data_IF_628534169302
#
_entry.id   IF_628534169302
#
_cell.length_a   1.000
_cell.length_b   1.000
_cell.length_c   1.000
_cell.angle_alpha   90.00
_cell.angle_beta   90.00
_cell.angle_gamma   90.00
#
_symmetry.space_group_name_H-M   'P 1'
#
loop_
_entity.id
_entity.type
_entity.pdbx_description
1 polymer ?
#
# COMPACT_ATOMS: atom_id res chain seq x y z
N UNK A 1 20.44 24.49 14.61
CA UNK A 1 20.54 23.28 14.02
C UNK A 1 21.32 23.75 12.08
N UNK A 2 22.10 23.59 12.00
CA UNK A 2 22.73 24.53 11.11
C UNK A 2 22.38 23.89 9.25
N UNK A 3 22.61 24.99 8.43
CA UNK A 3 21.77 24.00 7.63
C UNK A 3 22.80 24.57 6.32
N UNK A 4 22.83 23.60 5.08
CA UNK A 4 23.24 23.96 3.46
C UNK A 4 21.81 24.32 2.91
N UNK A 5 21.58 25.40 2.13
CA UNK A 5 20.61 25.45 1.06
C UNK A 5 20.84 25.29 0.30
N UNK A 6 20.24 24.08 -0.91
CA UNK A 6 20.31 24.63 -2.59
C UNK A 6 19.11 24.32 -3.41
N UNK A 7 18.84 26.45 -3.80
CA UNK A 7 17.82 26.82 -4.04
C UNK A 7 17.40 26.88 -5.77
N UNK A 8 16.25 26.41 -6.55
CA UNK A 8 16.49 26.75 -7.66
C UNK A 8 16.84 25.81 -8.66
N UNK A 9 17.56 24.57 -8.32
CA UNK A 9 18.24 23.03 -9.31
C UNK A 9 16.86 22.61 -9.89
N UNK A 10 16.98 23.02 -11.40
CA UNK A 10 15.88 22.96 -12.23
C UNK A 10 16.18 21.77 -12.92
N UNK A 11 15.54 20.85 -13.21
CA UNK A 11 15.73 19.27 -13.25
C UNK A 11 14.40 18.98 -14.66
N UNK A 12 14.55 18.74 -16.12
CA UNK A 12 13.72 17.93 -16.96
C UNK A 12 13.08 16.96 -16.38
N UNK A 13 11.68 16.76 -16.21
CA UNK A 13 11.61 15.35 -15.58
C UNK A 13 10.39 14.95 -16.27
N UNK A 14 9.72 13.74 -16.54
CA UNK A 14 8.58 13.24 -17.33
C UNK A 14 7.77 12.86 -15.61
N UNK A 15 7.23 13.57 -15.05
CA UNK A 15 5.96 13.52 -13.93
C UNK A 15 5.06 14.02 -13.74
N UNK A 16 3.79 13.58 -13.56
CA UNK A 16 2.59 13.63 -13.54
C UNK A 16 1.41 12.65 -14.15
N UNK A 17 0.59 12.88 -13.92
CA UNK A 17 -0.83 11.65 -13.83
C UNK A 17 -1.19 11.50 -15.44
N UNK A 18 -1.52 12.92 -16.29
CA UNK A 18 -2.10 13.07 -17.48
C UNK A 18 -1.29 12.56 -18.46
N UNK A 19 -2.17 12.19 -19.68
CA UNK A 19 -0.88 11.36 -20.81
C UNK A 19 0.17 12.05 -21.42
N UNK A 20 -0.12 13.65 -21.79
CA UNK A 20 0.62 14.32 -22.01
C UNK A 20 2.06 14.57 -21.05
N UNK A 21 1.90 14.81 -19.98
CA UNK A 21 3.06 14.75 -19.02
C UNK A 21 3.74 14.01 -18.90
N UNK A 22 3.32 12.54 -19.71
CA UNK A 22 4.18 11.03 -19.71
C UNK A 22 5.00 11.24 -20.86
N UNK A 23 4.79 11.91 -22.05
CA UNK A 23 5.30 11.95 -23.13
C UNK A 23 6.50 13.17 -23.00
N UNK A 24 6.20 14.60 -22.69
CA UNK A 24 6.89 15.28 -22.69
C UNK A 24 7.49 15.58 -21.03
N UNK A 25 8.80 15.86 -20.83
CA UNK A 25 9.44 16.30 -19.61
C UNK A 25 9.13 17.50 -19.19
N UNK A 26 8.84 18.05 -18.56
CA UNK A 26 8.73 19.66 -17.82
C UNK A 26 9.62 19.97 -16.82
N UNK A 27 9.95 20.98 -16.88
CA UNK A 27 10.97 21.63 -15.64
C UNK A 27 10.50 21.45 -14.82
N UNK A 28 10.90 21.19 -13.66
CA UNK A 28 10.54 21.53 -12.08
C UNK A 28 11.64 21.89 -11.84
N UNK A 29 11.69 22.30 -10.03
CA UNK A 29 12.59 22.76 -10.02
C UNK A 29 12.32 22.57 -8.16
N UNK A 30 13.58 21.78 -7.58
CA UNK A 30 14.28 21.64 -6.13
C UNK A 30 14.73 22.29 -5.82
N UNK A 31 13.61 22.34 -4.22
CA UNK A 31 14.84 23.43 -3.40
C UNK A 31 15.05 22.16 -2.18
N UNK A 32 16.12 22.34 -1.65
CA UNK A 32 16.72 21.67 -0.74
C UNK A 32 17.12 22.27 0.75
N UNK A 33 16.85 21.75 1.89
CA UNK A 33 17.24 22.64 3.12
C UNK A 33 17.75 21.15 3.57
N UNK A 34 19.29 21.12 4.17
CA UNK A 34 20.10 19.85 4.59
C UNK A 34 20.61 20.60 5.59
N UNK A 35 19.68 19.95 6.79
CA UNK A 35 20.43 20.06 8.46
C UNK A 35 21.66 18.88 8.17
N UNK A 36 22.62 19.97 8.58
CA UNK A 36 24.06 19.31 9.07
C UNK A 36 24.71 20.26 10.61
N UNK A 37 25.41 20.01 10.91
CA UNK A 37 26.34 20.36 12.04
C UNK A 37 27.56 20.99 11.10
N UNK A 38 27.65 22.54 10.91
CA UNK A 38 28.69 23.08 10.04
C UNK A 38 29.85 23.60 11.40
N UNK A 39 29.73 23.50 12.69
CA UNK A 39 30.45 23.72 13.63
C UNK A 39 31.90 23.30 13.58
N UNK A 40 32.20 22.12 13.18
CA UNK A 40 33.26 21.43 12.55
C UNK A 40 34.03 22.05 11.29
N UNK A 41 33.49 21.94 10.76
CA UNK A 41 33.80 22.79 9.03
C UNK A 41 34.09 23.99 9.14
N UNK A 42 33.38 24.45 10.19
CA UNK A 42 33.44 26.49 9.97
C UNK A 42 35.43 26.74 10.79
N UNK A 43 35.47 25.73 11.86
CA UNK A 43 36.70 25.84 12.74
C UNK A 43 38.14 25.30 11.82
N UNK A 44 37.55 24.29 11.07
CA UNK A 44 39.15 23.47 10.21
C UNK A 44 39.11 24.21 9.15
N UNK A 45 37.89 24.40 8.36
CA UNK A 45 38.33 24.84 6.80
C UNK A 45 38.41 23.60 5.94
N UNK A 46 38.36 22.06 6.83
CA UNK A 46 38.30 20.78 5.89
C UNK A 46 37.33 20.17 5.24
N UNK A 47 36.97 20.50 4.31
CA UNK A 47 35.95 19.51 2.80
C UNK A 47 35.79 18.25 3.40
N UNK A 48 36.41 17.40 4.62
CA UNK A 48 35.84 16.29 4.98
C UNK A 48 35.16 16.34 6.21
N UNK A 49 35.18 17.22 6.79
CA UNK A 49 34.19 18.13 7.90
C UNK A 49 32.44 18.32 7.14
N UNK A 50 31.92 18.34 6.30
CA UNK A 50 30.67 18.88 5.40
C UNK A 50 30.66 18.02 4.07
N UNK A 51 29.58 18.12 4.09
CA UNK A 51 28.68 17.42 3.06
C UNK A 51 28.82 18.33 1.66
N UNK A 52 29.37 17.47 0.64
CA UNK A 52 29.56 17.91 -0.56
C UNK A 52 28.43 18.68 -1.65
N UNK A 53 27.90 19.59 -1.26
CA UNK A 53 26.59 19.84 -1.83
C UNK A 53 26.83 19.87 -3.73
N UNK A 54 27.50 19.87 -4.44
CA UNK A 54 27.93 19.48 -5.76
C UNK A 54 27.58 17.68 -6.01
N UNK A 55 27.57 16.88 -5.03
CA UNK A 55 27.69 15.54 -5.38
C UNK A 55 26.53 15.37 -5.08
N UNK A 56 25.21 15.89 -3.87
CA UNK A 56 24.29 16.08 -3.81
C UNK A 56 23.63 16.81 -5.38
N UNK A 57 23.76 17.89 -5.48
CA UNK A 57 22.94 18.13 -6.65
C UNK A 57 23.30 17.00 -8.23
N UNK A 58 24.17 16.38 -8.10
CA UNK A 58 24.16 15.45 -9.13
C UNK A 58 23.74 14.37 -9.04
N UNK A 59 23.30 13.54 -7.69
CA UNK A 59 22.65 12.58 -7.72
C UNK A 59 21.16 12.92 -7.54
N UNK A 60 21.06 13.91 -7.07
CA UNK A 60 19.25 14.66 -7.05
C UNK A 60 19.07 14.55 -8.97
N UNK A 61 19.79 15.32 -9.11
CA UNK A 61 19.55 15.48 -10.77
C UNK A 61 19.79 14.34 -11.24
N UNK A 62 20.41 13.41 -11.58
CA UNK A 62 20.11 12.33 -12.26
C UNK A 62 18.82 11.43 -12.11
N UNK A 63 18.72 11.26 -10.16
CA UNK A 63 17.61 10.45 -10.03
C UNK A 63 16.08 11.08 -10.43
N UNK A 64 16.42 12.62 -10.44
CA UNK A 64 15.04 12.91 -10.89
C UNK A 64 14.57 12.90 -12.31
N UNK A 65 15.84 13.01 -13.25
CA UNK A 65 15.92 12.95 -14.88
C UNK A 65 15.64 11.87 -15.30
N UNK A 66 16.05 10.52 -14.68
CA UNK A 66 15.84 9.12 -14.68
C UNK A 66 14.19 8.47 -14.14
N UNK A 67 13.44 9.37 -13.24
CA UNK A 67 12.01 9.23 -12.48
C UNK A 67 11.24 9.00 -13.65
N UNK A 68 10.40 7.98 -13.54
CA UNK A 68 9.06 7.84 -14.26
C UNK A 68 8.57 7.73 -13.00
N UNK A 69 7.96 8.61 -12.02
CA UNK A 69 7.26 8.13 -11.22
C UNK A 69 5.45 9.67 -11.37
N UNK A 70 4.53 8.98 -11.31
CA UNK A 70 3.65 9.72 -10.99
C UNK A 70 3.09 10.37 -10.65
N UNK A 71 3.64 11.02 -9.23
CA UNK A 71 3.22 11.38 -8.60
C UNK A 71 5.31 12.44 -7.64
N UNK A 72 4.68 14.14 -7.73
CA UNK A 72 5.86 14.35 -6.81
C UNK A 72 5.97 14.19 -5.63
N UNK A 73 5.25 13.74 -4.81
CA UNK A 73 5.47 12.80 -3.24
C UNK A 73 6.28 11.19 -3.10
N UNK A 74 6.20 11.25 -4.45
CA UNK A 74 7.02 10.00 -4.34
C UNK A 74 8.48 10.47 -5.21
N UNK A 75 8.70 11.21 -5.50
CA UNK A 75 9.73 11.54 -6.20
C UNK A 75 10.40 12.51 -4.80
N UNK A 76 9.79 13.44 -4.35
CA UNK A 76 10.14 14.09 -3.28
C UNK A 76 11.13 13.21 -2.45
N UNK A 77 9.99 11.70 -2.11
CA UNK A 77 10.94 10.76 -0.67
C UNK A 77 12.06 9.81 -1.35
N UNK A 78 11.77 9.88 -2.58
CA UNK A 78 13.05 9.51 -3.30
C UNK A 78 14.46 10.17 -3.10
N UNK A 79 14.02 11.84 -3.49
CA UNK A 79 15.13 12.49 -3.19
C UNK A 79 15.67 12.72 -1.87
N UNK A 80 15.12 12.72 -0.83
CA UNK A 80 15.06 12.91 0.52
C UNK A 80 15.67 11.41 0.83
N UNK A 81 15.54 10.44 0.68
CA UNK A 81 16.56 8.99 1.02
C UNK A 81 17.82 9.06 0.40
N UNK A 82 17.88 9.51 -1.20
CA UNK A 82 19.28 10.21 -1.75
C UNK A 82 20.72 11.04 -0.77
N UNK A 83 19.73 12.05 -0.51
CA UNK A 83 20.25 13.12 0.05
C UNK A 83 20.19 12.84 1.96
N UNK A 84 19.79 11.65 2.43
CA UNK A 84 19.95 10.70 4.08
C UNK A 84 20.86 10.13 3.84
N UNK A 85 21.11 9.49 2.76
CA UNK A 85 22.57 8.54 2.12
C UNK A 85 23.87 9.34 2.49
N UNK A 86 23.81 11.25 2.43
CA UNK A 86 25.40 11.70 3.10
C UNK A 86 25.02 11.25 4.50
N UNK A 87 26.42 10.41 5.21
CA UNK A 87 27.01 10.43 6.32
C UNK A 87 26.74 11.47 7.70
N UNK A 88 26.46 13.20 6.66
CA UNK A 88 26.85 14.05 7.73
C UNK A 88 25.35 14.75 7.99
N UNK A 89 24.38 14.14 6.97
CA UNK A 89 23.15 14.46 6.75
C UNK A 89 21.91 13.81 7.81
N UNK A 90 21.80 14.67 8.67
CA UNK A 90 20.84 14.37 9.77
C UNK A 90 18.96 14.41 9.55
N UNK A 91 18.76 15.60 8.58
CA UNK A 91 17.53 16.07 8.24
C UNK A 91 17.40 16.59 6.59
N UNK A 92 16.41 16.91 6.14
CA UNK A 92 16.06 16.83 5.06
C UNK A 92 15.28 17.78 4.37
N UNK A 93 15.04 18.92 4.18
CA UNK A 93 13.55 19.25 4.14
C UNK A 93 13.77 19.84 2.38
N UNK A 94 12.23 18.67 1.74
CA UNK A 94 12.46 18.94 0.50
C UNK A 94 11.26 19.69 -0.39
N UNK A 95 11.31 20.38 -1.55
CA UNK A 95 10.66 21.18 -2.12
C UNK A 95 10.52 20.69 -3.98
N UNK A 96 9.87 20.13 -4.14
CA UNK A 96 9.44 20.02 -5.09
C UNK A 96 8.47 21.09 -6.10
N UNK A 97 8.58 22.04 -7.12
CA UNK A 97 7.91 23.25 -7.27
C UNK A 97 7.14 22.55 -9.44
N UNK A 98 6.05 22.64 -9.31
CA UNK A 98 5.76 22.04 -10.85
C UNK A 98 5.62 23.62 -10.79
N UNK A 99 6.60 24.10 -12.11
CA UNK A 99 6.52 25.51 -12.50
C UNK A 99 5.50 25.94 -13.23
N UNK A 100 4.69 25.08 -14.11
CA UNK A 100 3.61 24.80 -15.41
C UNK A 100 2.82 23.76 -14.80
N UNK A 101 1.65 23.67 -14.31
CA UNK A 101 1.09 22.72 -13.60
C UNK A 101 -0.32 22.80 -14.54
N UNK A 102 -0.92 21.76 -14.89
CA UNK A 102 -1.58 21.33 -15.85
C UNK A 102 -3.11 21.90 -15.12
N UNK A 103 -3.25 22.79 -14.40
CA UNK A 103 -4.64 23.42 -14.09
C UNK A 103 -5.15 24.06 -14.74
N UNK A 104 -6.72 23.97 -15.43
CA UNK A 104 -7.23 25.20 -15.77
C UNK A 104 -7.37 26.83 -15.41
N UNK A 105 -6.86 27.10 -14.02
CA UNK A 105 -7.50 27.90 -13.02
C UNK A 105 -5.74 28.86 -13.39
N UNK A 106 -5.72 30.17 -13.49
CA UNK A 106 -4.33 30.83 -13.32
C UNK A 106 -3.57 30.57 -12.02
N UNK A 107 -2.87 29.39 -12.01
CA UNK A 107 -1.89 29.28 -10.84
C UNK A 107 -0.33 29.48 -11.57
N UNK A 108 0.20 29.96 -11.23
CA UNK A 108 1.59 30.05 -11.32
C UNK A 108 2.28 28.99 -10.97
N UNK A 109 2.06 28.07 -10.11
CA UNK A 109 2.61 27.42 -9.99
C UNK A 109 2.24 25.94 -8.45
N UNK A 110 2.85 24.64 -8.80
CA UNK A 110 2.00 23.56 -7.42
C UNK A 110 3.43 23.07 -6.40
N UNK A 111 3.35 22.93 -6.19
CA UNK A 111 4.52 22.60 -5.00
C UNK A 111 4.41 21.28 -4.00
N UNK A 112 4.89 20.56 -3.67
CA UNK A 112 4.79 19.69 -2.70
C UNK A 112 6.55 19.43 -1.46
N UNK A 113 5.78 19.86 -0.27
CA UNK A 113 6.92 19.84 0.51
C UNK A 113 6.82 18.88 1.45
N UNK A 114 8.03 18.05 1.69
CA UNK A 114 8.15 17.01 2.84
C UNK A 114 9.66 17.47 3.68
N UNK A 115 9.28 16.78 4.73
CA UNK A 115 10.34 16.91 5.80
C UNK A 115 11.12 15.29 6.29
N UNK A 116 12.15 15.18 5.68
CA UNK A 116 12.47 13.40 6.44
C UNK A 116 14.13 13.81 7.71
N UNK A 117 13.81 12.77 8.23
CA UNK A 117 15.24 12.66 9.13
C UNK A 117 15.79 11.54 8.96
N UNK A 118 17.15 11.32 9.24
CA UNK A 118 18.36 10.22 9.74
C UNK A 118 17.29 9.30 10.22
N UNK A 119 17.25 9.35 11.52
CA UNK A 119 16.25 8.62 12.22
C UNK A 119 15.11 8.17 11.64
N UNK A 120 13.94 8.74 11.14
CA UNK A 120 13.19 7.97 10.34
C UNK A 120 13.08 7.13 9.07
N UNK A 121 15.12 7.35 8.19
CA UNK A 121 15.48 6.66 7.27
C UNK A 121 16.10 5.39 7.70
N UNK A 122 16.79 5.24 8.78
CA UNK A 122 17.49 4.38 10.11
C UNK A 122 16.21 3.45 10.98
N UNK A 123 15.09 4.00 10.99
CA UNK A 123 13.91 3.35 11.46
C UNK A 123 13.78 1.76 10.34
N UNK A 124 13.86 0.72 11.12
CA UNK A 124 13.59 -0.28 10.12
C UNK A 124 12.46 0.24 9.25
N UNK A 125 11.92 -0.65 7.78
CA UNK A 125 11.00 -0.31 7.15
C UNK A 125 9.97 -1.24 8.21
N UNK A 126 8.70 -0.13 7.91
CA UNK A 126 7.06 -0.01 8.61
C UNK A 126 7.19 -1.74 8.84
N UNK A 127 7.15 -2.15 10.03
CA UNK A 127 7.13 -3.85 10.17
C UNK A 127 5.93 -4.47 9.48
N UNK A 128 6.53 -5.08 8.45
CA UNK A 128 5.50 -5.82 7.74
C UNK A 128 4.46 -6.26 8.67
N UNK A 129 3.66 -6.39 8.97
CA UNK A 129 2.03 -7.11 9.60
C UNK A 129 1.83 -8.23 8.67
N UNK A 130 1.83 -9.55 9.08
CA UNK A 130 1.16 -10.52 8.33
C UNK A 130 -0.67 -10.64 8.38
N UNK A 131 -1.17 -10.90 7.39
CA UNK A 131 -2.93 -10.72 7.54
C UNK A 131 -3.48 -11.62 6.90
N UNK A 132 -4.85 -12.62 7.23
CA UNK A 132 -5.14 -13.51 6.34
C UNK A 132 -6.47 -12.71 5.96
N UNK A 133 -7.03 -12.89 4.79
CA UNK A 133 -8.04 -12.00 4.14
C UNK A 133 -8.94 -13.28 3.17
N UNK A 134 -10.29 -12.95 3.60
CA UNK A 134 -10.80 -14.11 2.99
C UNK A 134 -11.45 -13.15 2.14
N UNK A 135 -11.84 -13.43 0.60
CA UNK A 135 -12.05 -13.48 -0.06
C UNK A 135 -13.71 -14.08 -0.86
N UNK A 136 -14.63 -13.29 -1.33
CA UNK A 136 -15.93 -13.86 -1.70
C UNK A 136 -16.44 -13.15 -2.79
N UNK A 137 -17.12 -14.22 -3.81
CA UNK A 137 -17.90 -13.73 -5.03
C UNK A 137 -18.87 -14.65 -5.08
N UNK A 138 -20.35 -14.03 -5.66
CA UNK A 138 -21.46 -14.80 -6.13
C UNK A 138 -22.00 -14.27 -7.54
N UNK A 139 -21.69 -12.88 -7.77
CA UNK A 139 -22.31 -12.38 -8.96
C UNK A 139 -21.68 -11.94 -10.40
N UNK A 140 -21.95 -12.30 -11.17
CA UNK A 140 -21.18 -11.03 -12.55
C UNK A 140 -19.92 -12.80 -12.62
N UNK A 141 -18.73 -12.23 -13.43
CA UNK A 141 -17.36 -12.68 -13.17
C UNK A 141 -16.39 -12.89 -11.89
N UNK A 142 -17.26 -14.19 -11.95
CA UNK A 142 -16.70 -14.37 -9.80
C UNK A 142 -15.54 -14.16 -9.78
N UNK A 143 -14.51 -15.17 -10.56
CA UNK A 143 -13.52 -15.38 -11.03
C UNK A 143 -12.39 -13.96 -10.93
N UNK A 144 -13.22 -13.15 -11.78
CA UNK A 144 -12.19 -11.93 -12.20
C UNK A 144 -12.82 -11.02 -10.91
N UNK A 145 -13.68 -11.13 -10.14
CA UNK A 145 -13.42 -10.40 -8.99
C UNK A 145 -12.28 -10.48 -8.37
N UNK A 146 -12.29 -11.85 -7.92
CA UNK A 146 -11.47 -12.97 -6.97
C UNK A 146 -9.86 -11.53 -7.74
N UNK A 147 -9.51 -12.32 -8.86
CA UNK A 147 -8.12 -11.56 -9.46
C UNK A 147 -8.21 -9.88 -8.78
N UNK A 148 -8.78 -9.18 -9.42
CA UNK A 148 -9.00 -7.61 -9.18
C UNK A 148 -8.88 -7.71 -7.59
N UNK A 149 -9.71 -8.45 -6.86
CA UNK A 149 -9.40 -7.94 -5.22
C UNK A 149 -7.30 -8.67 -4.83
N UNK A 150 -7.34 -9.73 -5.30
CA UNK A 150 -5.95 -10.01 -5.17
C UNK A 150 -4.48 -8.98 -5.72
N UNK A 151 -4.92 -8.33 -6.90
CA UNK A 151 -4.19 -7.15 -7.29
C UNK A 151 -4.20 -5.74 -6.92
N UNK A 152 -5.30 -5.62 -5.92
CA UNK A 152 -5.62 -4.65 -4.98
C UNK A 152 -4.70 -4.41 -3.83
N UNK A 153 -4.72 -5.80 -3.37
CA UNK A 153 -3.65 -6.51 -2.06
C UNK A 153 -2.44 -6.35 -2.29
N UNK A 154 -1.86 -5.35 -1.77
CA UNK A 154 -0.41 -5.28 -1.33
C UNK A 154 0.23 -6.42 -1.21
N UNK A 155 0.92 -7.17 -1.99
CA UNK A 155 2.16 -7.83 -1.04
C UNK A 155 1.60 -9.41 -1.14
N UNK A 156 0.54 -9.91 -1.71
CA UNK A 156 0.21 -11.29 -1.75
C UNK A 156 1.26 -12.84 -1.07
N UNK A 157 1.57 -12.82 -0.21
CA UNK A 157 2.74 -13.59 -0.18
C UNK A 157 2.11 -15.29 -0.49
N UNK A 158 0.48 -15.27 -0.12
CA UNK A 158 0.51 -17.23 -0.35
C UNK A 158 -1.01 -16.79 -0.47
N UNK A 159 -1.48 -17.53 -1.74
CA UNK A 159 -3.31 -18.10 -1.65
C UNK A 159 -3.52 -19.20 -1.72
N UNK A 160 -4.98 -19.56 -1.09
CA UNK A 160 -5.11 -20.98 -0.79
C UNK A 160 -5.88 -20.90 -2.33
N UNK A 161 -6.20 -22.47 -2.78
CA UNK A 161 -7.01 -23.00 -3.82
C UNK A 161 -8.53 -22.14 -3.89
N UNK A 162 -9.35 -21.30 -4.95
CA UNK A 162 -11.11 -20.88 -5.13
C UNK A 162 -11.64 -22.25 -4.83
N UNK A 163 -12.83 -22.01 -3.64
CA UNK A 163 -13.49 -23.23 -3.54
C UNK A 163 -15.01 -22.59 -4.10
N UNK A 164 -15.24 -23.16 -4.54
CA UNK A 164 -17.12 -23.11 -5.07
C UNK A 164 -18.14 -23.31 -3.83
N UNK A 165 -19.03 -23.08 -2.80
CA UNK A 165 -19.78 -23.47 -2.13
C UNK A 165 -21.04 -22.71 -2.33
N UNK A 166 -22.46 -23.36 -1.71
CA UNK A 166 -23.71 -22.70 -1.53
C UNK A 166 -23.84 -21.47 -1.27
N UNK A 167 -24.71 -20.47 -1.20
CA UNK A 167 -24.95 -19.46 -0.16
C UNK A 167 -25.34 -20.17 1.63
N UNK A 168 -25.06 -19.37 2.33
CA UNK A 168 -24.70 -19.37 3.52
C UNK A 168 -25.82 -18.62 4.54
N UNK A 169 -27.10 -18.31 3.88
CA UNK A 169 -28.32 -17.73 4.44
C UNK A 169 -28.34 -16.74 3.36
N UNK A 170 -29.70 -15.78 3.49
CA UNK A 170 -29.71 -14.90 2.73
C UNK A 170 -30.95 -15.19 1.70
N UNK A 171 -31.31 -14.48 0.33
CA UNK A 171 -32.01 -14.97 -0.29
C UNK A 171 -32.23 -16.81 -0.79
N UNK A 172 -33.19 -17.27 -1.33
CA UNK A 172 -33.21 -19.07 -1.55
C UNK A 172 -32.74 -18.54 -3.25
N UNK A 173 -32.60 -17.78 -4.01
CA UNK A 173 -32.42 -17.67 -5.23
C UNK A 173 -30.72 -16.96 -5.75
N UNK A 174 -29.86 -17.23 -4.37
CA UNK A 174 -28.50 -16.61 -4.84
C UNK A 174 -27.35 -18.00 -5.24
N UNK A 175 -27.04 -17.40 -6.45
CA UNK A 175 -25.65 -18.47 -7.24
C UNK A 175 -24.53 -19.03 -6.03
N UNK A 176 -23.89 -19.59 -6.63
CA UNK A 176 -23.35 -20.40 -5.91
C UNK A 176 -21.98 -19.23 -5.77
N UNK A 177 -21.18 -19.02 -4.67
CA UNK A 177 -20.14 -18.52 -4.27
C UNK A 177 -18.73 -19.02 -4.52
N UNK A 178 -17.79 -18.41 -5.36
CA UNK A 178 -16.03 -18.16 -5.42
C UNK A 178 -15.69 -18.20 -4.06
N UNK A 179 -14.81 -18.99 -3.43
CA UNK A 179 -14.42 -18.29 -1.79
C UNK A 179 -12.75 -18.69 -2.06
N UNK A 180 -12.08 -17.69 -1.53
CA UNK A 180 -10.77 -18.33 -1.05
C UNK A 180 -10.16 -17.40 -0.04
N UNK A 181 -8.62 -17.75 0.66
CA UNK A 181 -8.37 -17.35 1.49
C UNK A 181 -6.60 -16.49 1.10
N UNK A 182 -6.03 -15.52 1.20
CA UNK A 182 -4.81 -15.14 0.68
C UNK A 182 -4.37 -14.33 2.19
N UNK A 183 -2.96 -14.93 2.04
CA UNK A 183 -2.00 -14.26 3.04
C UNK A 183 -1.49 -12.78 2.51
N UNK A 184 -1.00 -11.77 3.42
CA UNK A 184 -0.65 -10.89 2.92
C UNK A 184 0.39 -9.89 4.12
N UNK A 185 1.46 -9.47 3.44
CA UNK A 185 2.26 -8.65 4.10
C UNK A 185 2.29 -7.33 3.68
N UNK A 186 1.52 -6.59 5.22
CA UNK A 186 1.24 -4.89 4.79
C UNK A 186 2.13 -4.06 6.09
N UNK A 187 2.49 -2.95 5.56
CA UNK A 187 2.57 -1.95 6.54
C UNK A 187 1.65 -0.79 7.09
N UNK A 188 0.05 -1.06 6.56
CA UNK A 188 -0.91 -0.64 6.93
C UNK A 188 -0.99 -1.26 8.20
N UNK A 189 -1.75 -0.59 9.14
CA UNK A 189 -1.75 -0.46 10.79
C UNK A 189 -3.43 -1.71 10.70
N UNK A 190 -3.89 -2.21 11.04
CA UNK A 190 -5.33 -2.67 11.18
C UNK A 190 -6.69 -2.50 10.79
N UNK A 191 -6.32 -0.59 11.39
CA UNK A 191 -7.50 -0.21 10.72
C UNK A 191 -7.46 0.61 9.46
N UNK A 192 -6.33 0.54 9.03
CA UNK A 192 -6.03 1.13 7.59
C UNK A 192 -6.52 -0.11 6.70
N UNK A 193 -5.90 -1.36 6.74
CA UNK A 193 -6.24 -2.23 6.48
C UNK A 193 -7.34 -2.19 5.60
N UNK A 194 -8.62 -2.22 6.90
CA UNK A 194 -10.13 -2.52 6.90
C UNK A 194 -10.35 -2.11 6.00
N UNK A 195 -10.10 -0.49 6.05
CA UNK A 195 -10.64 0.38 4.96
C UNK A 195 -10.20 0.60 3.82
N UNK A 196 -8.97 -0.22 3.59
CA UNK A 196 -8.55 -0.85 2.52
C UNK A 196 -9.28 -1.65 1.98
N UNK A 197 -9.57 -2.98 2.11
CA UNK A 197 -10.19 -3.85 2.14
C UNK A 197 -12.27 -3.48 1.74
N UNK A 198 -12.47 -2.51 2.65
CA UNK A 198 -13.61 -1.82 1.87
C UNK A 198 -13.65 -0.63 0.77
N UNK A 199 -12.81 -0.29 0.84
CA UNK A 199 -12.34 0.60 -0.79
C UNK A 199 -12.05 -0.58 -2.09
N UNK A 200 -11.61 -2.01 -1.78
CA UNK A 200 -11.51 -3.01 -2.76
C UNK A 200 -13.18 -3.41 -3.16
N UNK A 201 -14.33 -3.75 -2.06
CA UNK A 201 -14.88 -4.04 -2.88
C UNK A 201 -16.37 -2.42 -3.52
N UNK A 202 -15.69 -1.71 -2.87
CA UNK A 202 -16.26 -0.22 -3.32
C UNK A 202 -16.25 -0.06 -5.05
N UNK A 203 -14.55 -0.67 -5.43
CA UNK A 203 -14.24 -0.74 -6.72
C UNK A 203 -14.85 -1.97 -7.16
N UNK A 204 -15.05 -2.71 -7.00
CA UNK A 204 -15.79 -4.00 -7.62
C UNK A 204 -17.37 -3.54 -7.35
N UNK A 205 -17.75 -2.31 -7.41
CA UNK A 205 -19.18 -2.23 -7.70
C UNK A 205 -19.99 -2.94 -6.50
N UNK A 206 -19.55 -3.26 -5.40
CA UNK A 206 -20.48 -3.82 -4.38
C UNK A 206 -21.96 -3.29 -3.88
N UNK A 207 -22.95 -3.91 -4.04
CA UNK A 207 -24.18 -3.17 -3.63
C UNK A 207 -24.56 -3.80 -2.84
N UNK A 208 -25.27 -2.85 -1.23
CA UNK A 208 -25.56 -2.96 0.26
C UNK A 208 -27.15 -3.08 -0.03
N UNK A 209 -27.93 -3.90 -1.01
CA UNK A 209 -29.38 -4.03 -1.26
C UNK A 209 -29.82 -4.30 -0.34
N UNK A 210 -29.64 -6.10 -0.28
CA UNK A 210 -30.36 -6.99 0.61
C UNK A 210 -29.28 -7.19 1.46
N UNK A 211 -29.99 -7.81 2.45
CA UNK A 211 -29.06 -8.39 4.24
C UNK A 211 -28.75 -9.67 3.32
N UNK A 212 -27.57 -9.99 3.47
CA UNK A 212 -26.90 -11.03 3.16
C UNK A 212 -27.39 -11.66 1.51
N UNK A 213 -27.40 -10.49 0.79
CA UNK A 213 -27.79 -10.78 -0.72
C UNK A 213 -26.04 -10.93 -1.41
N UNK A 214 -26.69 -11.13 -2.89
CA UNK A 214 -25.24 -11.17 -3.87
C UNK A 214 -24.74 -10.15 -4.09
N UNK A 215 -23.19 -10.49 -4.20
CA UNK A 215 -22.05 -9.25 -4.58
C UNK A 215 -21.08 -9.39 -4.93
N UNK A 216 -20.55 -8.70 -5.81
CA UNK A 216 -19.70 -8.68 -6.75
C UNK A 216 -18.29 -9.02 -5.77
N UNK A 217 -18.48 -8.56 -4.96
CA UNK A 217 -16.86 -8.77 -4.13
C UNK A 217 -17.32 -8.84 -2.88
N UNK A 218 -16.52 -9.82 -2.02
CA UNK A 218 -16.79 -9.31 -0.45
C UNK A 218 -15.09 -9.20 0.13
N UNK A 219 -15.03 -8.88 0.54
CA UNK A 219 -13.48 -8.78 1.40
C UNK A 219 -12.91 -8.52 2.91
N UNK A 220 -13.01 -9.79 3.50
CA UNK A 220 -12.76 -9.76 5.03
C UNK A 220 -11.69 -10.33 5.78
N UNK A 221 -11.17 -8.95 6.47
CA UNK A 221 -10.18 -9.16 7.37
C UNK A 221 -10.38 -10.27 8.51
N UNK A 222 -9.64 -11.47 8.43
CA UNK A 222 -9.47 -12.73 9.06
C UNK A 222 -8.95 -12.29 10.55
N UNK A 223 -7.34 -12.65 10.31
CA UNK A 223 -6.56 -12.30 10.99
C UNK A 223 -5.39 -11.36 10.64
N UNK A 224 -4.57 -10.82 11.94
CA UNK A 224 -3.66 -9.92 11.73
C UNK A 224 -2.74 -9.90 12.78
N UNK A 225 -1.55 -10.10 12.25
CA UNK A 225 -0.58 -10.73 13.69
C UNK A 225 -0.92 -11.93 14.60
N UNK A 226 -0.59 -11.69 16.02
CA UNK A 226 -1.27 -11.99 16.96
C UNK A 226 -2.22 -11.32 18.00
N UNK A 227 -2.62 -10.63 17.29
CA UNK A 227 -3.51 -9.58 18.10
C UNK A 227 -4.58 -9.59 18.20
N UNK A 228 -5.36 -9.54 19.01
CA UNK A 228 -7.13 -9.17 19.68
C UNK A 228 -7.30 -8.02 19.55
N UNK A 229 -8.54 -7.41 18.44
CA UNK A 229 -9.18 -5.99 18.86
C UNK A 229 -10.91 -6.12 18.74
N UNK A 230 -11.26 -5.54 19.65
CA UNK A 230 -12.58 -5.71 19.83
C UNK A 230 -13.19 -4.40 19.86
N UNK A 231 -14.11 -3.62 18.88
CA UNK A 231 -14.15 -2.51 18.70
C UNK A 231 -15.55 -1.92 18.17
N UNK A 232 -16.16 -0.52 18.02
CA UNK A 232 -17.18 -0.93 17.24
C UNK A 232 -16.62 -0.83 15.76
N UNK A 233 -15.77 -0.37 15.19
CA UNK A 233 -15.20 0.11 14.05
C UNK A 233 -14.82 -1.79 13.48
N UNK A 234 -14.12 -2.23 14.21
CA UNK A 234 -12.85 -2.97 13.67
C UNK A 234 -13.07 -4.40 15.01
N UNK A 235 -13.64 -5.89 14.46
CA UNK A 235 -12.88 -6.80 15.56
C UNK A 235 -12.28 -8.25 14.44
N UNK A 236 -11.16 -8.36 15.29
CA UNK A 236 -10.24 -9.13 14.93
C UNK A 236 -9.74 -10.20 15.95
N UNK A 237 -10.09 -11.16 15.97
CA UNK A 237 -10.13 -12.00 14.32
C UNK A 237 -11.56 -11.61 14.13
N UNK A 238 -11.73 -12.08 13.02
CA UNK A 238 -13.04 -11.53 12.43
C UNK A 238 -14.34 -12.92 13.17
N UNK A 239 -15.16 -12.68 13.96
CA UNK A 239 -15.42 -13.15 14.84
C UNK A 239 -16.56 -14.49 14.79
N UNK A 240 -16.47 -14.95 13.29
CA UNK A 240 -17.22 -15.92 12.19
C UNK A 240 -16.54 -17.05 11.91
N UNK A 241 -15.13 -16.71 12.01
CA UNK A 241 -14.13 -17.45 11.09
C UNK A 241 -14.22 -19.00 11.20
N UNK A 242 -14.77 -19.31 13.11
CA UNK A 242 -14.96 -20.21 13.00
C UNK A 242 -16.14 -21.16 13.29
N UNK A 243 -17.39 -20.41 12.55
CA UNK A 243 -18.58 -20.63 12.39
C UNK A 243 -18.51 -21.35 10.85
N UNK A 244 -17.70 -20.70 10.21
CA UNK A 244 -17.53 -20.97 8.25
C UNK A 244 -16.90 -21.88 7.83
N UNK A 245 -17.14 -22.68 7.39
CA UNK A 245 -16.89 -23.66 6.55
C UNK A 245 -16.08 -23.68 5.33
N UNK A 246 -16.49 -22.22 4.49
CA UNK A 246 -16.13 -21.74 3.09
C UNK A 246 -15.31 -20.55 3.52
N UNK A 247 -14.92 -20.43 4.92
CA UNK A 247 -13.35 -19.76 5.03
C UNK A 247 -12.62 -20.84 5.55
N UNK A 248 -12.93 -21.87 6.60
CA UNK A 248 -12.30 -22.82 7.16
C UNK A 248 -11.07 -23.39 6.35
N UNK A 249 -12.00 -23.88 5.28
CA UNK A 249 -11.67 -24.96 4.01
C UNK A 249 -10.02 -24.07 3.44
N UNK A 250 -10.50 -23.50 2.77
CA UNK A 250 -9.39 -22.34 2.48
C UNK A 250 -8.20 -22.01 3.14
N UNK A 251 -8.53 -21.16 4.77
CA UNK A 251 -7.52 -21.05 5.34
C UNK A 251 -6.91 -21.88 6.30
N UNK A 252 -6.98 -23.26 6.40
CA UNK A 252 -6.93 -24.47 6.87
C UNK A 252 -5.70 -24.96 5.38
N UNK A 253 -5.43 -25.00 4.32
CA UNK A 253 -4.31 -24.73 3.04
C UNK A 253 -3.20 -23.81 3.10
N UNK A 254 -3.39 -22.98 4.22
CA UNK A 254 -2.41 -21.67 4.60
C UNK A 254 -2.27 -22.03 5.46
N UNK A 255 -2.91 -22.04 6.73
CA UNK A 255 -2.87 -21.36 7.99
C UNK A 255 -3.34 -22.66 8.54
N UNK A 256 -3.19 -23.93 9.01
CA UNK A 256 -4.30 -25.15 9.47
C UNK A 256 -3.91 -24.71 10.90
N UNK A 257 -2.64 -24.38 11.87
CA UNK A 257 -2.81 -24.24 13.27
C UNK A 257 -3.60 -22.93 13.29
N UNK A 258 -4.21 -22.08 12.52
CA UNK A 258 -4.94 -20.85 12.81
C UNK A 258 -6.88 -21.48 12.78
N UNK A 259 -6.83 -23.00 12.81
CA UNK A 259 -8.13 -23.57 12.65
C UNK A 259 -8.37 -24.23 13.82
N UNK A 260 -9.85 -24.36 14.09
CA UNK A 260 -10.07 -25.30 15.17
C UNK A 260 -9.74 -25.95 15.02
N UNK A 261 -9.26 -27.37 16.14
CA UNK A 261 -8.80 -28.50 15.80
C UNK A 261 -10.17 -29.17 15.44
N UNK A 262 -11.00 -30.43 14.42
CA UNK A 262 -11.65 -31.07 14.26
C UNK A 262 -12.72 -30.40 13.51
N UNK A 263 -12.25 -29.06 13.33
CA UNK A 263 -13.74 -28.08 12.47
C UNK A 263 -14.29 -28.84 11.55
N UNK A 264 -13.97 -29.74 10.98
CA UNK A 264 -14.45 -30.77 9.58
C UNK A 264 -15.31 -31.49 10.69
N UNK A 265 -15.10 -32.36 11.72
CA UNK A 265 -15.92 -32.70 12.18
C UNK A 265 -17.18 -32.23 13.14
N UNK A 266 -16.90 -31.47 13.58
CA UNK A 266 -17.83 -29.96 14.10
C UNK A 266 -19.18 -29.42 13.77
N UNK A 267 -18.50 -28.13 12.77
CA UNK A 267 -19.11 -28.01 11.69
C UNK A 267 -20.38 -28.88 10.66
N UNK A 268 -21.85 -28.13 10.70
CA UNK A 268 -22.44 -28.97 9.85
C UNK A 268 -22.41 -29.23 8.18
N UNK A 269 -22.59 -30.42 7.81
CA UNK A 269 -21.47 -30.82 6.12
C UNK A 269 -22.26 -29.49 5.26
N UNK A 270 -21.28 -29.08 4.75
CA UNK A 270 -21.54 -27.83 3.51
C UNK A 270 -20.99 -28.58 2.48
N UNK A 271 -21.60 -28.00 1.12
CA UNK A 271 -21.19 -28.39 -0.11
C UNK A 271 -20.29 -27.02 -0.32
N UNK A 272 -18.65 -28.04 -0.68
CA UNK A 272 -17.93 -27.44 -0.94
C UNK A 272 -16.97 -28.08 -1.94
N UNK A 273 -16.62 -27.21 -3.09
CA UNK A 273 -15.71 -28.10 -3.97
C UNK A 273 -14.79 -27.10 -4.74
N UNK A 274 -13.21 -27.66 -4.19
CA UNK A 274 -11.82 -27.47 -4.51
C UNK A 274 -11.93 -26.96 -6.48
N UNK A 275 -11.96 -25.50 -6.85
CA UNK A 275 -12.19 -25.73 -8.11
C UNK A 275 -10.19 -25.85 -8.81
N UNK A 276 -8.98 -25.73 -7.87
CA UNK A 276 -8.14 -25.26 -8.16
C UNK A 276 -7.42 -24.16 -8.04
N UNK A 277 -6.92 -23.30 -8.14
CA UNK A 277 -5.59 -22.26 -7.98
C UNK A 277 -6.25 -21.32 -8.78
N UNK A 278 -6.16 -19.90 -8.16
CA UNK A 278 -6.84 -18.42 -8.95
C UNK A 278 -5.42 -18.56 -10.03
N UNK A 279 -5.94 -18.43 -11.23
CA UNK A 279 -5.10 -17.71 -12.68
C UNK A 279 -5.48 -16.61 -12.39
N UNK A 280 -3.82 -15.96 -12.08
CA UNK A 280 -4.17 -14.63 -12.11
C UNK A 280 -3.50 -13.68 -13.57
#
# INVERSE_FOLDING_TARGET
>A
MDRILIDDLRVLTVIGALAHEREIAQPIRIDLSIGVDLHEAGRSDDLAATVHYGLVCERVTELARDSKDILLERLAAKVADVVLEFDLVDEVEVTLTKLRPPIAEDVQSTAVRIVRTRAEAAAPPLVAHSAFIALGSNLGDRERYLRFAVSELSNVVAMSQVFETAPVGGPDDQGAYLNMVVQIETPLDPYALIRRCQRIEANALRQRIVHWGPRTLDVDLLFYDDINITSEALTVPHPRIFERRFVLAPLSELAPQLCPPDWEATLPPSEIHARGPLVL
#
